data_IF_871403533097
#
_entry.id   IF_871403533097
#
_cell.length_a   1.000
_cell.length_b   1.000
_cell.length_c   1.000
_cell.angle_alpha   90.00
_cell.angle_beta   90.00
_cell.angle_gamma   90.00
#
_symmetry.space_group_name_H-M   'P 1'
#
loop_
_entity.id
_entity.type
_entity.pdbx_description
1 polymer ?
#
# COMPACT_ATOMS: atom_id res chain seq x y z
N UNK A 1 -46.68 42.02 -44.28
CA UNK A 1 -45.10 41.30 -44.23
C UNK A 1 -44.93 41.45 -42.83
N UNK A 2 -45.38 42.44 -41.77
CA UNK A 2 -45.03 42.41 -40.71
C UNK A 2 -45.00 41.42 -39.72
N UNK A 3 -46.07 40.75 -40.06
CA UNK A 3 -46.44 39.49 -39.30
C UNK A 3 -45.66 37.99 -39.74
N UNK A 4 -45.19 37.89 -41.25
CA UNK A 4 -44.62 36.62 -42.15
C UNK A 4 -43.55 36.87 -40.99
N UNK A 5 -42.54 38.25 -41.18
CA UNK A 5 -41.45 38.40 -40.58
C UNK A 5 -41.20 37.88 -39.32
N UNK A 6 -42.16 37.86 -38.64
CA UNK A 6 -42.49 37.69 -36.92
C UNK A 6 -42.32 36.41 -36.18
N UNK A 7 -42.92 35.70 -37.24
CA UNK A 7 -43.87 34.14 -37.42
C UNK A 7 -41.98 33.27 -37.72
N UNK A 8 -41.42 33.73 -38.71
CA UNK A 8 -39.97 33.51 -39.35
C UNK A 8 -39.18 33.64 -38.27
N UNK A 9 -39.07 34.73 -37.31
CA UNK A 9 -37.97 35.10 -36.19
C UNK A 9 -38.41 34.08 -35.33
N UNK A 10 -39.80 33.49 -35.23
CA UNK A 10 -39.83 33.26 -33.94
C UNK A 10 -39.75 31.12 -34.00
N UNK A 11 -39.82 31.24 -35.48
CA UNK A 11 -39.52 29.42 -35.76
C UNK A 11 -38.13 29.50 -36.03
N UNK A 12 -37.23 30.36 -36.07
CA UNK A 12 -36.22 30.61 -36.17
C UNK A 12 -35.48 30.09 -34.82
N UNK A 13 -35.55 31.04 -33.23
CA UNK A 13 -35.34 30.92 -32.51
C UNK A 13 -35.70 29.53 -31.79
N UNK A 14 -36.77 29.14 -31.90
CA UNK A 14 -37.37 27.86 -31.43
C UNK A 14 -36.14 26.34 -32.16
N UNK A 15 -36.14 26.81 -33.69
CA UNK A 15 -35.23 26.03 -34.17
C UNK A 15 -33.64 25.87 -33.31
N UNK A 16 -33.05 27.14 -33.24
CA UNK A 16 -32.21 27.32 -32.31
C UNK A 16 -31.82 26.99 -31.09
N UNK A 17 -32.83 26.88 -30.22
CA UNK A 17 -33.20 26.28 -28.96
C UNK A 17 -33.22 24.72 -28.80
N UNK A 18 -34.28 24.78 -30.15
CA UNK A 18 -33.88 22.83 -29.90
C UNK A 18 -32.32 22.07 -30.45
N UNK A 19 -32.05 23.04 -31.31
CA UNK A 19 -30.11 22.46 -31.75
C UNK A 19 -29.24 22.70 -30.70
N UNK A 20 -29.76 23.66 -29.41
CA UNK A 20 -28.60 23.73 -28.01
C UNK A 20 -28.89 22.97 -27.71
N UNK A 21 -30.40 21.82 -27.25
CA UNK A 21 -30.71 21.07 -26.14
C UNK A 21 -30.11 19.73 -26.70
N UNK A 22 -29.91 19.41 -27.79
CA UNK A 22 -29.53 18.61 -28.74
C UNK A 22 -28.00 18.44 -28.76
N UNK A 23 -27.27 19.42 -28.56
CA UNK A 23 -25.66 19.28 -28.66
C UNK A 23 -25.58 19.10 -26.99
N UNK A 24 -26.35 19.62 -26.12
CA UNK A 24 -25.97 19.72 -24.36
C UNK A 24 -26.38 18.03 -24.16
N UNK A 25 -27.18 17.46 -24.40
CA UNK A 25 -27.48 16.19 -24.54
C UNK A 25 -26.70 15.27 -24.91
N UNK A 26 -25.64 15.15 -25.47
CA UNK A 26 -24.61 14.08 -25.49
C UNK A 26 -23.62 14.38 -24.33
N UNK A 27 -24.22 13.19 -23.37
CA UNK A 27 -23.38 12.72 -22.16
C UNK A 27 -21.93 13.30 -22.42
N UNK A 28 -20.97 13.93 -22.00
CA UNK A 28 -19.54 13.80 -21.95
C UNK A 28 -19.31 12.53 -21.09
N UNK A 29 -19.38 11.60 -22.21
CA UNK A 29 -18.26 10.26 -21.78
C UNK A 29 -17.00 10.84 -21.26
N UNK A 30 -17.06 11.45 -19.90
CA UNK A 30 -15.56 11.76 -19.05
C UNK A 30 -14.84 9.76 -19.31
N UNK A 31 -13.81 10.48 -20.41
CA UNK A 31 -13.03 8.78 -20.61
C UNK A 31 -12.52 8.67 -19.18
N UNK A 32 -12.69 7.43 -18.73
CA UNK A 32 -12.46 7.58 -16.80
C UNK A 32 -10.85 7.02 -17.33
N UNK A 33 -10.22 8.54 -17.11
CA UNK A 33 -8.81 8.20 -16.71
C UNK A 33 -8.30 6.59 -16.74
N UNK A 34 -7.36 6.79 -17.55
CA UNK A 34 -6.98 5.03 -17.55
C UNK A 34 -5.59 4.94 -16.17
N UNK A 35 -6.64 4.20 -14.84
CA UNK A 35 -5.53 4.03 -13.80
C UNK A 35 -4.08 3.03 -13.51
N UNK A 36 -3.44 4.27 -13.27
CA UNK A 36 -2.13 3.61 -13.59
C UNK A 36 -1.66 2.65 -12.12
N UNK A 37 -0.80 1.72 -12.54
CA UNK A 37 -0.29 0.74 -11.34
C UNK A 37 0.98 1.42 -11.78
N UNK A 38 1.73 1.51 -10.82
CA UNK A 38 3.23 1.83 -10.23
C UNK A 38 3.66 0.63 -9.17
N UNK A 39 4.91 0.35 -9.61
CA UNK A 39 5.99 -0.49 -8.27
C UNK A 39 7.47 1.08 -8.04
N UNK A 40 7.34 1.05 -7.01
CA UNK A 40 8.75 1.88 -6.76
C UNK A 40 9.47 0.20 -5.87
N UNK A 41 10.42 0.44 -6.54
CA UNK A 41 11.47 -0.67 -5.97
C UNK A 41 12.16 0.44 -4.83
N UNK A 42 12.55 0.32 -4.04
CA UNK A 42 12.79 1.61 -2.86
C UNK A 42 14.38 1.07 -2.22
N UNK A 43 15.08 1.85 -2.53
CA UNK A 43 16.52 1.81 -2.19
C UNK A 43 16.84 1.48 -0.50
N UNK A 44 17.07 0.53 -0.42
CA UNK A 44 17.24 -0.24 1.43
C UNK A 44 18.57 -0.80 1.70
N UNK A 45 19.26 -0.84 0.33
CA UNK A 45 20.49 -1.42 0.66
C UNK A 45 21.05 -2.56 0.26
N UNK A 46 21.17 -3.50 1.05
CA UNK A 46 21.24 -4.87 1.57
C UNK A 46 20.26 -5.33 1.62
N UNK A 47 18.89 -5.31 1.11
CA UNK A 47 17.49 -5.25 2.30
C UNK A 47 16.61 -5.31 0.56
N UNK A 48 15.22 -5.85 0.71
CA UNK A 48 13.97 -5.50 0.38
C UNK A 48 12.85 -4.90 0.85
N UNK A 49 12.45 -4.07 -0.13
CA UNK A 49 10.94 -3.24 0.05
C UNK A 49 10.48 -2.81 -1.29
N UNK A 50 9.37 -2.82 -1.95
CA UNK A 50 8.74 -2.12 -2.94
C UNK A 50 6.89 -1.59 -2.36
N UNK A 51 6.84 -0.37 -2.90
CA UNK A 51 5.74 0.45 -2.48
C UNK A 51 4.82 0.13 -3.98
N UNK A 52 3.97 -0.71 -3.57
CA UNK A 52 3.04 -0.60 -4.97
C UNK A 52 1.70 0.81 -5.08
N UNK A 53 1.70 1.35 -5.67
CA UNK A 53 0.80 2.18 -6.11
C UNK A 53 -0.20 1.90 -7.18
N UNK A 54 -1.24 1.90 -6.93
CA UNK A 54 -2.52 2.30 -7.62
C UNK A 54 -3.29 3.65 -7.83
N UNK A 55 -3.38 4.10 -9.03
CA UNK A 55 -3.87 5.56 -9.36
C UNK A 55 -2.88 6.61 -9.61
N UNK A 56 -3.38 8.34 -9.29
CA UNK A 56 -2.49 8.86 -8.87
C UNK A 56 -3.16 10.15 -8.07
N UNK A 57 -2.34 11.15 -7.86
CA UNK A 57 -3.12 12.17 -6.56
C UNK A 57 -3.48 12.01 -5.48
N UNK A 58 -4.46 12.43 -5.02
CA UNK A 58 -4.99 12.00 -3.81
C UNK A 58 -5.65 10.97 -3.94
N UNK A 59 -6.43 10.52 -4.86
CA UNK A 59 -7.04 9.21 -4.83
C UNK A 59 -6.06 7.79 -5.02
N UNK A 60 -4.72 8.29 -4.97
CA UNK A 60 -3.92 7.18 -5.20
C UNK A 60 -3.78 5.90 -3.50
N UNK A 61 -4.41 4.67 -3.76
CA UNK A 61 -3.98 3.52 -3.11
C UNK A 61 -2.49 3.49 -2.65
N UNK A 62 -2.22 2.71 -1.63
CA UNK A 62 -0.99 1.94 -1.75
C UNK A 62 -0.84 1.19 -0.69
N UNK A 63 0.22 -0.18 -1.15
CA UNK A 63 0.68 -1.28 -0.40
C UNK A 63 2.13 -1.59 -0.13
N UNK A 64 2.51 -2.04 0.37
CA UNK A 64 4.30 -1.87 1.05
C UNK A 64 4.35 -3.63 0.82
N UNK A 65 5.29 -4.16 0.39
CA UNK A 65 5.69 -5.59 0.16
C UNK A 65 7.13 -5.17 0.71
N UNK A 66 7.44 -5.82 2.03
CA UNK A 66 8.43 -6.26 3.02
C UNK A 66 8.79 -4.27 3.27
N UNK A 67 9.89 -4.30 4.45
CA UNK A 67 9.81 -3.09 4.93
C UNK A 67 11.39 -2.84 4.85
N UNK A 68 12.11 -3.58 4.20
CA UNK A 68 13.98 -3.36 4.51
C UNK A 68 14.11 -3.48 5.93
N UNK A 69 15.53 -3.20 5.71
CA UNK A 69 16.18 -3.72 7.25
C UNK A 69 15.42 -2.16 8.27
N UNK A 70 15.83 -2.02 9.28
CA UNK A 70 15.79 -1.10 10.73
C UNK A 70 17.24 0.47 9.93
N UNK A 71 18.25 0.03 9.13
CA UNK A 71 19.07 0.58 9.05
C UNK A 71 19.28 0.76 7.56
N UNK A 72 20.19 1.78 7.09
CA UNK A 72 20.49 1.80 6.11
C UNK A 72 21.94 0.76 5.64
N UNK A 73 22.04 -0.45 4.85
CA UNK A 73 23.36 -0.58 4.67
C UNK A 73 23.76 -0.29 3.45
N UNK A 74 24.91 0.21 2.97
CA UNK A 74 25.20 0.64 1.84
C UNK A 74 26.13 -0.60 1.37
N UNK A 75 25.67 -0.77 0.20
CA UNK A 75 26.24 -1.99 -0.75
C UNK A 75 27.68 -1.75 -1.37
N UNK A 76 27.97 -0.51 -1.55
CA UNK A 76 29.50 0.20 -2.61
C UNK A 76 30.13 0.16 -1.07
N UNK A 77 30.38 0.32 0.21
CA UNK A 77 31.44 0.86 0.81
C UNK A 77 31.57 -0.42 2.09
N UNK A 78 30.08 -0.96 2.66
CA UNK A 78 29.78 -1.30 3.74
C UNK A 78 29.34 -0.59 4.97
N UNK A 79 29.15 0.42 4.65
CA UNK A 79 28.67 1.51 5.79
C UNK A 79 27.26 1.37 6.60
N UNK A 80 27.39 0.91 7.63
CA UNK A 80 25.74 1.31 8.07
C UNK A 80 25.35 2.72 8.59
N UNK A 81 24.20 2.91 8.22
CA UNK A 81 23.87 4.04 8.90
C UNK A 81 22.75 3.57 9.58
N UNK A 82 22.90 3.80 10.88
CA UNK A 82 21.90 3.58 11.99
C UNK A 82 20.77 4.69 11.90
N UNK A 83 20.95 5.69 11.94
CA UNK A 83 19.72 7.02 11.63
C UNK A 83 18.97 6.99 10.59
N UNK A 84 19.16 6.00 9.84
CA UNK A 84 18.08 5.81 8.66
C UNK A 84 17.47 4.43 8.87
N UNK A 85 15.79 4.66 8.32
CA UNK A 85 14.87 3.53 8.11
C UNK A 85 14.45 4.02 6.66
N UNK A 86 15.19 3.54 5.89
CA UNK A 86 14.66 4.05 3.96
C UNK A 86 13.58 3.78 3.71
N UNK A 87 12.73 2.95 3.91
CA UNK A 87 11.24 2.48 3.55
C UNK A 87 10.55 3.71 4.26
N UNK A 88 10.37 3.80 5.74
CA UNK A 88 9.64 5.01 6.17
C UNK A 88 10.00 6.33 5.96
N UNK A 89 11.10 6.84 5.37
CA UNK A 89 11.77 8.03 4.98
C UNK A 89 10.87 8.22 3.87
N UNK A 90 11.05 6.83 2.74
CA UNK A 90 10.32 7.31 1.50
C UNK A 90 8.62 7.26 1.61
N UNK A 91 8.32 6.38 2.46
CA UNK A 91 6.51 6.72 2.86
C UNK A 91 6.57 8.21 2.81
N UNK A 92 7.09 8.87 4.26
CA UNK A 92 6.60 10.32 4.02
C UNK A 92 7.39 11.08 3.04
N UNK A 93 8.40 10.84 2.13
CA UNK A 93 8.46 11.82 1.06
C UNK A 93 7.80 11.42 0.07
N UNK A 94 6.42 10.37 -0.24
CA UNK A 94 5.64 9.81 -1.00
C UNK A 94 4.47 10.87 -0.54
N UNK A 95 4.35 11.61 0.75
CA UNK A 95 3.28 11.31 1.22
C UNK A 95 2.21 10.48 1.73
N UNK A 96 2.66 9.43 1.99
CA UNK A 96 1.79 8.11 2.27
C UNK A 96 1.33 8.43 3.28
N UNK A 97 -0.28 8.42 3.72
CA UNK A 97 -0.34 8.38 4.81
C UNK A 97 -1.49 7.28 5.14
N UNK A 98 -1.59 6.69 4.02
CA UNK A 98 -2.81 5.43 4.17
C UNK A 98 -2.21 4.11 3.37
N UNK A 99 -1.88 2.59 4.01
CA UNK A 99 -1.79 1.70 3.47
C UNK A 99 -3.10 0.78 3.53
N UNK A 100 -3.56 0.40 1.93
CA UNK A 100 -4.12 -0.74 1.98
C UNK A 100 -3.93 -2.16 2.80
N UNK A 101 -2.49 -2.18 2.35
CA UNK A 101 -1.98 -3.05 4.00
C UNK A 101 -0.53 -3.41 3.28
N UNK A 102 0.21 -3.70 4.24
CA UNK A 102 1.58 -4.37 4.20
C UNK A 102 1.75 -6.14 4.33
N UNK A 103 2.20 -6.10 3.24
CA UNK A 103 2.82 -7.52 3.12
C UNK A 103 4.41 -8.32 2.98
N UNK A 104 4.28 -8.78 4.51
CA UNK A 104 5.55 -9.20 4.72
C UNK A 104 6.00 -10.67 4.13
N UNK A 105 6.75 -11.09 3.83
CA UNK A 105 7.27 -12.36 2.97
C UNK A 105 7.83 -13.18 4.20
N UNK A 106 8.86 -12.95 5.00
CA UNK A 106 9.49 -13.55 6.04
C UNK A 106 10.06 -12.84 7.04
N UNK A 107 10.79 -13.40 8.28
CA UNK A 107 11.03 -12.61 9.49
C UNK A 107 12.17 -12.22 9.85
N UNK A 108 13.13 -12.04 8.42
CA UNK A 108 14.47 -12.00 8.50
C UNK A 108 14.27 -9.90 8.78
N UNK A 109 15.17 -9.96 9.40
CA UNK A 109 15.70 -8.30 9.64
C UNK A 109 15.64 -7.34 8.46
N UNK A 110 16.34 -7.76 7.54
CA UNK A 110 16.02 -7.29 5.91
C UNK A 110 14.74 -7.01 5.23
N UNK A 111 13.60 -7.69 5.90
CA UNK A 111 12.43 -7.57 4.99
C UNK A 111 11.23 -6.55 6.43
N UNK A 112 11.57 -6.79 7.60
CA UNK A 112 10.52 -6.29 8.91
C UNK A 112 11.42 -5.26 9.36
N UNK A 113 12.65 -5.18 9.22
CA UNK A 113 13.53 -4.18 10.00
C UNK A 113 12.69 -2.71 10.10
N UNK A 114 11.77 -1.83 9.12
CA UNK A 114 11.18 -0.94 9.17
C UNK A 114 10.41 -0.72 9.86
N UNK A 115 9.45 -1.97 10.02
CA UNK A 115 8.19 -2.26 10.83
C UNK A 115 7.91 -1.65 12.01
N UNK A 116 8.84 -1.87 12.96
CA UNK A 116 8.69 -0.93 14.00
C UNK A 116 8.33 0.57 14.31
N UNK A 117 9.16 1.13 13.29
CA UNK A 117 9.07 2.52 12.96
C UNK A 117 7.95 2.80 12.53
N UNK A 118 7.58 2.21 11.03
CA UNK A 118 6.33 2.55 10.74
C UNK A 118 4.98 2.30 11.47
N UNK A 119 4.99 1.02 12.23
CA UNK A 119 3.83 1.12 13.11
C UNK A 119 3.83 1.66 14.42
N UNK A 120 4.80 2.27 14.85
CA UNK A 120 4.81 3.79 15.84
C UNK A 120 4.41 5.23 15.25
N UNK A 121 4.37 5.20 13.70
CA UNK A 121 3.87 6.32 13.56
C UNK A 121 1.87 6.28 13.04
N UNK A 122 1.48 6.80 14.52
CA UNK A 122 0.24 6.80 14.12
C UNK A 122 -0.90 7.89 12.76
N UNK A 123 0.09 8.40 12.26
CA UNK A 123 -0.20 9.38 11.18
C UNK A 123 -0.50 8.58 9.98
N UNK A 124 0.25 7.29 9.89
CA UNK A 124 0.49 6.44 8.72
C UNK A 124 -0.85 5.48 9.35
N UNK A 125 -1.90 4.90 8.69
CA UNK A 125 -3.05 4.39 8.74
C UNK A 125 -3.04 3.24 7.98
N UNK A 126 -2.83 1.79 8.46
CA UNK A 126 -2.55 0.69 7.66
C UNK A 126 -3.54 0.52 8.00
N UNK A 127 -4.37 -0.70 6.91
CA UNK A 127 -6.04 -1.73 7.45
C UNK A 127 -5.39 -2.56 7.78
N UNK A 128 -4.01 -3.51 7.02
CA UNK A 128 -4.24 -5.15 7.33
C UNK A 128 -2.82 -4.91 7.39
N UNK A 129 -2.18 -6.26 7.90
CA UNK A 129 -1.02 -6.96 7.73
C UNK A 129 -1.45 -8.33 6.97
N UNK A 130 -0.39 -8.28 6.18
CA UNK A 130 -0.35 -10.07 5.63
C UNK A 130 1.24 -10.77 6.21
N UNK A 131 1.23 -11.64 6.47
CA UNK A 131 2.76 -12.40 6.16
C UNK A 131 2.35 -13.99 6.65
N UNK A 132 2.85 -14.95 6.36
CA UNK A 132 2.80 -16.14 7.00
C UNK A 132 3.09 -16.66 8.35
N UNK A 133 2.43 -17.42 9.42
CA UNK A 133 2.31 -17.60 10.55
C UNK A 133 2.41 -16.49 11.40
N UNK A 134 2.01 -15.41 11.16
CA UNK A 134 2.14 -13.86 11.85
C UNK A 134 0.75 -13.83 13.31
N UNK A 135 -0.08 -14.98 12.99
CA UNK A 135 -1.04 -15.04 14.33
C UNK A 135 -0.73 -15.16 15.31
N UNK A 136 -0.59 -14.19 15.97
CA UNK A 136 0.25 -14.36 17.43
C UNK A 136 -0.80 -15.51 18.21
N UNK A 137 -2.23 -15.52 17.90
CA UNK A 137 -2.67 -16.35 18.92
C UNK A 137 -2.79 -17.44 18.64
N UNK A 138 -2.63 -18.16 17.20
CA UNK A 138 -1.87 -19.25 17.42
C UNK A 138 -0.65 -19.75 17.10
N UNK A 139 0.58 -19.11 17.38
CA UNK A 139 1.42 -19.28 18.14
C UNK A 139 1.50 -19.81 19.96
N UNK A 140 0.27 -19.17 20.38
CA UNK A 140 -0.01 -19.71 21.90
C UNK A 140 -0.42 -20.86 21.88
N UNK A 141 -1.07 -21.34 21.07
CA UNK A 141 -1.72 -22.59 21.15
C UNK A 141 -1.04 -23.85 20.44
N UNK A 142 -0.20 -24.17 19.76
CA UNK A 142 0.44 -24.83 19.16
C UNK A 142 2.04 -25.67 19.72
N UNK A 143 1.52 -26.33 20.93
CA UNK A 143 2.36 -26.78 21.85
C UNK A 143 3.19 -28.49 21.08
N UNK A 144 2.80 -27.91 19.66
CA UNK A 144 3.63 -29.33 19.05
C UNK A 144 4.77 -28.60 18.42
N UNK A 145 5.97 -29.20 19.68
CA UNK A 145 7.35 -28.93 19.59
C UNK A 145 8.26 -30.05 18.97
N UNK A 146 7.69 -31.02 18.12
CA UNK A 146 7.94 -31.80 17.66
C UNK A 146 8.36 -31.64 16.13
N UNK A 147 8.06 -30.70 15.37
CA UNK A 147 8.28 -30.10 13.78
C UNK A 147 9.37 -28.98 14.13
N UNK A 148 10.46 -29.77 13.59
CA UNK A 148 11.98 -29.30 13.51
C UNK A 148 11.78 -29.22 12.07
N UNK A 149 10.35 -27.65 11.88
CA UNK A 149 10.87 -27.29 10.22
C UNK A 149 12.20 -26.28 10.12
N UNK A 150 13.77 -27.15 9.50
CA UNK A 150 13.71 -26.07 8.55
C UNK A 150 13.75 -24.75 7.11
N UNK A 151 12.15 -25.10 7.79
CA UNK A 151 11.58 -23.83 6.67
C UNK A 151 11.72 -22.18 6.94
N UNK A 152 12.71 -21.59 6.39
CA UNK A 152 12.97 -20.48 6.65
C UNK A 152 11.70 -19.43 6.52
N UNK A 153 10.59 -20.16 6.82
CA UNK A 153 9.05 -19.14 6.77
C UNK A 153 8.36 -19.70 7.87
N UNK A 154 8.88 -19.72 9.06
CA UNK A 154 8.95 -19.97 10.34
C UNK A 154 9.00 -18.95 11.17
N UNK A 155 8.18 -18.11 11.15
CA UNK A 155 8.55 -17.39 12.58
C UNK A 155 8.16 -17.18 13.74
N UNK A 156 8.35 -18.50 14.11
CA UNK A 156 7.85 -18.84 15.86
C UNK A 156 9.29 -19.18 16.64
N UNK A 157 10.13 -20.00 15.17
CA UNK A 157 11.51 -19.81 16.06
C UNK A 157 12.62 -18.34 16.21
N UNK A 158 12.02 -17.52 15.01
CA UNK A 158 12.69 -16.29 15.68
C UNK A 158 13.05 -15.56 16.48
N UNK A 159 14.46 -15.41 17.22
CA UNK A 159 14.22 -14.82 18.64
C UNK A 159 15.03 -13.35 18.39
N UNK A 160 15.38 -12.98 17.30
CA UNK A 160 16.60 -11.16 16.94
C UNK A 160 15.77 -10.54 17.75
N UNK A 161 16.68 -9.64 18.30
CA UNK A 161 15.88 -8.04 18.96
C UNK A 161 14.29 -7.65 17.70
N UNK A 162 15.43 -7.45 16.48
CA UNK A 162 14.38 -7.15 15.48
C UNK A 162 13.15 -7.63 15.63
N UNK A 163 13.27 -8.78 15.38
CA UNK A 163 11.65 -9.68 15.43
C UNK A 163 10.84 -9.05 16.88
N UNK A 164 11.54 -9.13 17.59
CA UNK A 164 10.87 -8.76 19.14
C UNK A 164 10.52 -7.51 19.37
N UNK A 165 11.21 -6.58 18.60
CA UNK A 165 10.56 -5.72 18.73
C UNK A 165 9.07 -5.51 17.57
N UNK A 166 9.53 -5.55 16.20
CA UNK A 166 8.32 -5.70 15.29
C UNK A 166 6.86 -6.61 16.25
N UNK A 167 7.40 -7.77 16.76
CA UNK A 167 6.12 -8.26 17.52
C UNK A 167 5.55 -7.25 18.33
N UNK A 168 6.65 -6.35 19.37
CA UNK A 168 5.90 -5.86 20.52
C UNK A 168 4.74 -4.68 19.96
N UNK A 169 5.65 -4.14 18.66
CA UNK A 169 4.96 -3.02 18.10
C UNK A 169 3.62 -3.33 17.45
N UNK A 170 3.69 -4.58 17.10
CA UNK A 170 2.58 -5.47 16.19
C UNK A 170 1.48 -5.72 17.09
N UNK A 171 1.51 -6.17 18.13
CA UNK A 171 0.71 -6.22 19.18
C UNK A 171 -0.14 -5.23 19.91
N UNK A 172 0.96 -3.63 20.07
CA UNK A 172 0.02 -2.78 20.28
C UNK A 172 -0.44 -2.14 19.39
N UNK A 173 0.16 -1.97 18.11
CA UNK A 173 -1.42 -1.35 16.93
C UNK A 173 -2.32 -2.05 16.81
N UNK A 174 -2.87 -3.31 17.26
CA UNK A 174 -4.13 -3.65 16.86
C UNK A 174 -4.73 -3.78 15.32
N UNK A 175 -3.69 -3.68 14.35
CA UNK A 175 -3.91 -3.63 13.07
C UNK A 175 -3.96 -5.35 13.27
N UNK A 176 -5.30 -5.48 12.11
CA UNK A 176 -5.60 -6.95 12.02
C UNK A 176 -4.83 -7.35 11.09
N UNK A 177 -4.23 -8.43 11.18
CA UNK A 177 -3.23 -9.63 10.94
C UNK A 177 -4.42 -11.05 10.33
N UNK A 178 -3.31 -11.12 9.10
CA UNK A 178 -3.82 -12.03 8.07
C UNK A 178 -2.73 -13.34 7.56
N UNK A 179 -2.67 -14.64 7.86
CA UNK A 179 -1.83 -15.46 7.40
C UNK A 179 -2.26 -15.16 6.16
N UNK A 180 -1.20 -15.59 4.81
CA UNK A 180 -1.09 -16.23 3.71
C UNK A 180 -0.65 -17.63 3.43
N UNK A 181 -1.37 -18.20 4.13
CA UNK A 181 -1.21 -19.88 4.12
C UNK A 181 -2.12 -20.25 2.87
N UNK A 182 -1.12 -20.61 1.73
CA UNK A 182 -1.39 -21.62 1.23
C UNK A 182 -1.16 -23.08 1.71
N UNK A 183 -2.44 -23.84 1.75
CA UNK A 183 -2.19 -25.26 2.06
C UNK A 183 -2.27 -25.72 0.43
N UNK A 184 -1.79 -26.14 0.20
CA UNK A 184 -2.10 -27.69 -0.97
C UNK A 184 -3.07 -28.04 -0.61
N UNK A 185 -3.90 -28.47 -1.77
CA UNK A 185 -4.92 -29.03 -1.94
C UNK A 185 -4.59 -30.67 -2.31
#
# INVERSE_FOLDING_TARGET
MRNIIRKLAVCFLAWILVCTTVVTGRGMHTAKAAQTFKIHFIDVGCADAALLQYGEGTEAKYALIDTGANQYHNTKDTTIDTTKTPVYEYLNKMGVKHLEFILLTHPHQDHIGGMEKILSDTTIKIDKIYGNDLNIQYLKSSEDKNKQSSDETNWTEFDTQTYKNFKAALEASRIPVRDIYYRPR
#
